data_IF_300924403273
#
_entry.id   IF_300924403273
#
_cell.length_a   1.000
_cell.length_b   1.000
_cell.length_c   1.000
_cell.angle_alpha   90.00
_cell.angle_beta   90.00
_cell.angle_gamma   90.00
#
_symmetry.space_group_name_H-M   'P 1'
#
loop_
_entity.id
_entity.type
_entity.pdbx_description
1 polymer ?
#
# COMPACT_ATOMS: atom_id res chain seq x y z
N UNK A 1 47.36 26.90 6.90
CA UNK A 1 46.29 26.96 7.51
C UNK A 1 45.02 26.09 6.73
N UNK A 2 45.30 24.96 6.57
CA UNK A 2 43.56 24.46 6.53
C UNK A 2 42.78 24.50 5.62
N UNK A 3 42.72 23.90 4.24
CA UNK A 3 42.02 24.25 3.02
C UNK A 3 41.66 23.02 2.81
N UNK A 4 41.92 22.08 3.48
CA UNK A 4 41.51 20.82 3.27
C UNK A 4 40.34 20.40 4.00
N UNK A 5 40.67 21.29 5.33
CA UNK A 5 39.20 21.83 6.42
C UNK A 5 38.28 22.54 6.24
N UNK A 6 38.77 23.14 5.50
CA UNK A 6 37.58 24.15 4.51
C UNK A 6 36.94 23.57 3.59
N UNK A 7 37.26 23.06 2.67
CA UNK A 7 36.93 21.77 1.71
C UNK A 7 36.16 21.13 2.35
N UNK A 8 36.41 20.52 3.49
CA UNK A 8 35.39 19.30 4.44
C UNK A 8 34.09 20.21 4.89
N UNK A 9 34.61 21.35 5.64
CA UNK A 9 33.47 22.04 5.86
C UNK A 9 31.97 22.52 4.96
N UNK A 10 33.02 22.81 3.68
CA UNK A 10 31.96 23.03 2.61
C UNK A 10 31.15 22.26 2.18
N UNK A 11 31.69 20.74 2.10
CA UNK A 11 31.29 19.25 1.78
C UNK A 11 30.30 19.14 2.72
N UNK A 12 30.46 19.37 4.25
CA UNK A 12 29.60 18.98 4.84
C UNK A 12 28.25 19.90 5.01
N UNK A 13 28.42 20.94 4.91
CA UNK A 13 27.65 22.51 4.81
C UNK A 13 26.82 22.31 3.53
N UNK A 14 27.08 21.46 2.55
CA UNK A 14 26.65 21.39 0.86
C UNK A 14 25.58 20.18 1.30
N UNK A 15 26.10 19.02 1.97
CA UNK A 15 25.24 18.12 2.32
C UNK A 15 24.53 18.07 3.24
N UNK A 16 24.81 18.70 4.04
CA UNK A 16 23.23 19.29 5.23
C UNK A 16 22.32 19.80 4.25
N UNK A 17 22.36 20.68 3.36
CA UNK A 17 21.77 21.40 2.15
C UNK A 17 21.13 20.44 1.38
N UNK A 18 21.15 19.12 1.02
CA UNK A 18 20.71 18.52 0.29
C UNK A 18 20.11 16.76 1.03
N UNK A 19 20.68 16.76 1.96
CA UNK A 19 20.05 15.92 2.73
C UNK A 19 18.84 16.32 3.17
N UNK A 20 17.29 16.62 2.58
CA UNK A 20 15.73 16.85 2.69
C UNK A 20 15.38 16.32 4.03
N UNK A 21 16.41 16.47 5.33
CA UNK A 21 15.80 16.06 6.59
C UNK A 21 14.75 17.53 6.33
N UNK A 22 13.67 17.47 6.25
CA UNK A 22 12.36 18.66 6.28
C UNK A 22 12.68 19.65 7.31
N UNK A 23 12.65 21.04 6.99
CA UNK A 23 12.87 22.15 7.96
C UNK A 23 12.80 21.95 9.90
N UNK A 24 14.17 22.94 9.49
CA UNK A 24 14.81 23.07 11.03
C UNK A 24 13.85 23.85 12.19
N UNK A 25 12.24 23.82 11.82
CA UNK A 25 11.67 24.31 12.46
C UNK A 25 10.25 23.45 12.46
N UNK A 26 10.07 22.14 12.82
CA UNK A 26 9.77 21.53 12.82
C UNK A 26 8.57 21.05 12.23
N UNK A 27 7.43 19.99 11.77
CA UNK A 27 6.31 19.62 11.01
C UNK A 27 5.55 21.26 11.45
N UNK A 28 5.57 21.86 10.05
CA UNK A 28 4.90 23.15 10.01
C UNK A 28 3.46 22.27 10.03
N UNK A 29 2.20 23.42 10.33
CA UNK A 29 0.81 23.21 10.45
C UNK A 29 0.59 22.94 9.20
N UNK A 30 -0.29 21.23 8.95
CA UNK A 30 -0.95 20.95 7.39
C UNK A 30 -0.85 21.99 6.58
N UNK A 31 -0.75 21.88 5.23
CA UNK A 31 -1.08 22.76 4.38
C UNK A 31 -2.19 22.57 4.55
N UNK A 32 -2.71 24.08 5.01
CA UNK A 32 -5.16 24.12 4.55
C UNK A 32 -5.29 23.85 3.07
N UNK A 33 -4.54 24.01 2.47
CA UNK A 33 -4.76 23.47 1.23
C UNK A 33 -5.49 21.76 1.16
N UNK A 34 -4.78 21.37 1.92
CA UNK A 34 -4.98 19.61 1.85
C UNK A 34 -6.15 18.86 1.89
N UNK A 35 -6.84 19.64 3.30
CA UNK A 35 -7.87 19.10 3.39
C UNK A 35 -9.63 19.13 2.99
N UNK A 36 -9.55 20.45 1.97
CA UNK A 36 -10.52 21.05 1.00
C UNK A 36 -11.44 19.84 -0.09
N UNK A 37 -10.32 18.77 -0.42
CA UNK A 37 -11.10 17.88 -1.51
C UNK A 37 -12.19 17.77 -0.97
N UNK A 38 -13.10 17.97 -2.32
CA UNK A 38 -14.44 17.68 -2.56
C UNK A 38 -14.78 16.14 -3.12
N UNK A 39 -14.54 15.01 -1.87
CA UNK A 39 -14.88 14.13 -1.14
C UNK A 39 -16.46 13.68 -1.05
N UNK A 40 -17.12 12.78 -1.76
CA UNK A 40 -18.35 12.19 -1.11
C UNK A 40 -18.22 10.78 -0.47
N UNK A 41 -19.29 10.77 0.98
CA UNK A 41 -19.00 9.67 1.94
C UNK A 41 -19.87 8.70 1.31
N UNK A 42 -20.18 7.27 1.61
CA UNK A 42 -21.16 7.26 2.06
C UNK A 42 -21.57 6.62 3.55
N UNK A 43 -22.24 7.66 4.31
CA UNK A 43 -22.49 7.83 5.09
C UNK A 43 -23.40 6.37 5.75
N UNK A 44 -24.19 5.36 4.22
CA UNK A 44 -24.83 4.88 4.91
C UNK A 44 -24.50 3.38 4.95
N UNK A 45 -23.65 3.31 5.95
CA UNK A 45 -22.78 1.76 6.71
C UNK A 45 -23.22 1.28 7.88
N UNK A 46 -23.13 0.27 7.47
CA UNK A 46 -23.84 -0.71 8.81
C UNK A 46 -22.19 -1.42 9.67
N UNK A 47 -21.21 -0.69 9.02
CA UNK A 47 -19.51 -1.53 9.57
C UNK A 47 -19.50 -0.35 10.79
N UNK A 48 -18.64 -0.42 11.61
CA UNK A 48 -17.83 0.65 12.27
C UNK A 48 -16.88 1.31 11.85
N UNK A 49 -15.81 0.74 10.68
CA UNK A 49 -15.27 1.30 10.06
C UNK A 49 -15.51 1.22 8.36
N UNK A 50 -15.95 1.70 7.39
CA UNK A 50 -15.91 1.43 6.11
C UNK A 50 -15.11 1.79 5.18
N UNK A 51 -14.76 1.21 4.49
CA UNK A 51 -12.60 1.75 3.72
C UNK A 51 -13.31 1.14 2.19
N UNK A 52 -13.15 2.39 1.26
CA UNK A 52 -13.27 2.17 0.10
C UNK A 52 -11.92 2.51 -0.35
N UNK A 53 -11.46 2.07 -0.91
CA UNK A 53 -10.39 1.48 -1.78
C UNK A 53 -10.52 1.95 -3.96
N UNK A 54 -10.43 3.42 -3.94
CA UNK A 54 -10.02 3.62 -5.06
C UNK A 54 -8.74 3.57 -5.61
N UNK A 55 -8.69 3.92 -7.15
CA UNK A 55 -7.49 3.89 -7.82
C UNK A 55 -6.51 4.94 -7.12
N UNK A 56 -6.72 6.45 -6.42
CA UNK A 56 -5.58 7.11 -6.50
C UNK A 56 -5.95 7.45 -4.61
N UNK A 57 -6.90 7.85 -4.57
CA UNK A 57 -7.11 7.77 -3.07
C UNK A 57 -7.43 6.41 -2.00
N UNK A 58 -8.34 6.57 -1.06
CA UNK A 58 -8.82 6.01 -0.33
C UNK A 58 -10.04 6.97 0.48
N UNK A 59 -11.56 6.54 0.84
CA UNK A 59 -12.27 7.01 1.64
C UNK A 59 -12.53 5.93 2.91
N UNK A 60 -12.56 6.80 3.91
CA UNK A 60 -12.96 6.00 5.10
C UNK A 60 -13.84 6.49 5.79
N UNK A 61 -14.97 5.80 6.44
CA UNK A 61 -16.10 6.12 7.58
C UNK A 61 -16.19 5.50 8.30
N UNK A 62 -15.69 5.70 9.54
CA UNK A 62 -15.97 5.58 11.07
C UNK A 62 -16.55 6.22 11.84
N UNK A 63 -17.58 5.20 12.47
CA UNK A 63 -18.52 5.44 13.24
C UNK A 63 -17.94 6.03 14.53
N UNK A 64 -18.39 7.28 15.33
CA UNK A 64 -17.71 7.45 16.15
C UNK A 64 -19.28 7.62 17.35
N UNK A 65 -19.00 6.98 18.20
CA UNK A 65 -19.60 6.60 19.64
C UNK A 65 -19.27 7.59 20.75
N UNK A 66 -19.90 7.71 21.90
CA UNK A 66 -19.65 8.92 22.49
C UNK A 66 -18.39 8.34 23.16
N UNK A 67 -17.48 7.58 23.06
CA UNK A 67 -16.37 7.04 23.73
C UNK A 67 -14.89 8.23 22.73
N UNK A 68 -14.24 9.03 23.42
CA UNK A 68 -13.17 9.66 23.67
C UNK A 68 -12.47 8.12 23.59
N UNK A 69 -11.26 8.35 22.87
CA UNK A 69 -10.08 7.30 23.04
C UNK A 69 -9.55 6.96 24.06
N UNK A 70 -10.10 5.86 24.94
CA UNK A 70 -9.72 6.00 26.78
C UNK A 70 -8.12 6.38 26.80
N UNK A 71 -7.64 8.06 26.69
CA UNK A 71 -6.48 8.16 27.59
C UNK A 71 -6.96 9.98 27.54
N UNK A 72 -8.01 10.12 28.81
CA UNK A 72 -7.65 11.51 29.59
C UNK A 72 -8.02 12.70 28.70
N UNK A 73 -8.90 12.77 27.91
CA UNK A 73 -8.52 14.31 27.31
C UNK A 73 -10.26 14.75 27.01
N UNK A 74 -10.63 15.84 27.91
CA UNK A 74 -11.80 16.54 27.94
C UNK A 74 -12.56 16.76 26.35
N UNK A 75 -12.03 16.56 25.64
CA UNK A 75 -12.33 17.22 24.10
C UNK A 75 -12.44 15.46 23.20
N UNK A 76 -13.12 14.94 21.98
CA UNK A 76 -13.26 13.86 21.60
C UNK A 76 -12.73 14.18 20.42
N UNK A 77 -10.94 13.40 20.50
CA UNK A 77 -10.30 13.63 19.19
C UNK A 77 -10.61 12.11 18.64
N UNK A 78 -9.95 12.13 17.60
CA UNK A 78 -9.56 11.15 16.25
C UNK A 78 -8.09 10.93 15.53
N UNK A 79 -7.01 9.71 16.13
CA UNK A 79 -5.88 9.96 15.92
C UNK A 79 -4.89 8.68 14.54
N UNK A 80 -5.21 9.77 13.96
CA UNK A 80 -4.58 9.14 12.21
C UNK A 80 -3.03 8.99 12.48
N UNK A 81 -2.89 7.51 12.27
CA UNK A 81 -1.02 7.40 12.45
C UNK A 81 -0.86 6.03 10.87
N UNK A 82 0.33 6.17 10.61
CA UNK A 82 0.24 4.82 9.92
C UNK A 82 1.62 4.40 10.38
N UNK A 83 2.49 2.71 9.82
CA UNK A 83 3.67 2.30 10.38
C UNK A 83 4.17 2.43 9.49
N UNK A 84 5.82 3.08 9.53
CA UNK A 84 6.86 3.35 8.86
C UNK A 84 7.70 2.46 8.90
N UNK A 85 8.66 2.51 8.01
CA UNK A 85 9.58 1.51 7.54
C UNK A 85 10.36 0.65 8.71
N UNK A 86 10.44 1.00 10.02
CA UNK A 86 11.06 1.43 11.31
C UNK A 86 10.38 0.79 12.67
N UNK A 87 9.19 0.90 12.28
CA UNK A 87 8.11 0.45 13.21
C UNK A 87 7.80 1.81 13.97
N UNK A 88 8.12 2.75 13.14
CA UNK A 88 8.15 4.38 13.70
C UNK A 88 6.82 4.70 13.34
N UNK A 89 5.61 5.32 13.99
CA UNK A 89 4.27 6.23 13.76
C UNK A 89 4.98 6.98 12.95
N UNK A 90 3.79 7.27 11.92
CA UNK A 90 3.82 8.60 11.02
C UNK A 90 2.79 9.20 11.10
N UNK A 91 2.06 10.74 10.84
CA UNK A 91 1.07 11.28 11.20
C UNK A 91 0.46 11.05 9.09
N UNK A 92 -0.82 10.51 9.00
CA UNK A 92 -1.15 10.33 8.39
C UNK A 92 -1.31 11.72 7.31
N UNK A 93 -1.39 11.64 6.05
CA UNK A 93 -1.91 12.51 5.19
C UNK A 93 -3.54 12.47 4.78
N UNK A 94 -3.73 13.89 5.45
CA UNK A 94 -5.73 13.51 4.88
C UNK A 94 -5.61 14.76 4.07
N UNK A 95 -6.49 14.10 3.16
CA UNK A 95 -6.97 15.27 2.68
C UNK A 95 -8.64 15.41 1.98
N UNK A 96 -9.23 15.35 2.91
CA UNK A 96 -10.56 15.42 3.39
C UNK A 96 -10.99 14.98 4.49
N UNK A 97 -11.45 15.87 5.07
CA UNK A 97 -11.95 15.63 6.96
C UNK A 97 -13.66 15.78 6.83
N UNK A 98 -14.73 15.33 7.08
CA UNK A 98 -16.47 15.63 7.03
C UNK A 98 -16.12 14.49 8.13
N UNK A 99 -17.34 15.40 9.14
CA UNK A 99 -17.79 15.10 10.67
C UNK A 99 -19.68 14.70 9.90
N UNK A 100 -20.31 13.79 10.26
CA UNK A 100 -21.86 13.90 10.01
C UNK A 100 -22.50 13.35 11.69
N UNK A 101 -23.29 14.39 11.39
CA UNK A 101 -24.12 14.18 13.05
C UNK A 101 -25.25 12.93 12.41
N UNK A 102 -25.71 12.65 13.69
CA UNK A 102 -27.36 11.72 13.53
C UNK A 102 -28.43 12.41 12.98
N UNK A 103 -28.27 13.50 13.25
CA UNK A 103 -29.17 14.63 12.78
C UNK A 103 -29.59 14.92 11.56
N UNK A 104 -28.20 14.74 10.44
CA UNK A 104 -28.10 15.21 8.95
C UNK A 104 -27.09 15.92 9.08
N UNK A 105 -26.96 16.29 10.27
CA UNK A 105 -26.00 17.86 10.25
C UNK A 105 -24.57 17.53 9.65
N UNK A 106 -23.95 18.45 8.56
CA UNK A 106 -22.68 17.55 8.19
C UNK A 106 -21.65 18.80 8.45
N UNK A 107 -20.60 18.30 8.67
CA UNK A 107 -19.56 19.68 8.81
C UNK A 107 -18.06 19.10 8.13
N UNK A 108 -17.34 19.98 7.17
CA UNK A 108 -16.60 20.20 6.31
C UNK A 108 -15.70 21.33 6.55
N UNK A 109 -14.27 20.91 5.13
CA UNK A 109 -13.66 21.79 5.56
C UNK A 109 -13.77 22.72 3.75
N UNK A 110 -14.21 24.26 4.16
CA UNK A 110 -13.38 24.77 3.30
C UNK A 110 -12.05 26.25 3.28
N UNK A 111 -12.09 26.42 1.76
CA UNK A 111 -10.47 27.27 1.95
C UNK A 111 -11.23 28.77 1.90
N UNK A 112 -10.72 29.45 2.89
CA UNK A 112 -11.00 30.73 3.35
C UNK A 112 -9.87 31.37 3.61
N UNK A 113 -9.68 32.31 3.03
CA UNK A 113 -7.77 33.43 3.00
C UNK A 113 -6.94 32.39 3.20
N UNK A 114 -7.03 31.43 2.18
CA UNK A 114 -5.71 30.46 2.22
C UNK A 114 -6.09 28.85 3.37
N UNK A 115 -6.36 29.91 4.21
CA UNK A 115 -6.90 28.50 5.19
C UNK A 115 -7.80 27.57 5.34
N UNK A 116 -7.85 26.83 6.18
CA UNK A 116 -8.96 25.69 5.90
C UNK A 116 -9.99 25.88 7.08
N UNK A 117 -10.93 26.15 7.18
CA UNK A 117 -11.93 26.86 8.17
C UNK A 117 -13.48 26.00 7.83
N UNK A 118 -14.06 25.28 9.08
CA UNK A 118 -14.67 24.57 9.47
C UNK A 118 -16.17 25.21 8.83
N UNK A 119 -17.20 24.47 8.32
CA UNK A 119 -18.56 24.95 7.69
C UNK A 119 -19.47 23.72 7.99
N UNK A 120 -20.25 24.50 8.58
CA UNK A 120 -21.48 23.24 9.35
C UNK A 120 -22.96 23.37 8.14
N UNK A 121 -23.06 22.55 7.84
CA UNK A 121 -24.33 22.38 7.09
C UNK A 121 -25.12 21.68 7.70
N UNK A 122 -26.88 22.34 8.25
CA UNK A 122 -27.57 21.84 8.64
C UNK A 122 -28.71 21.39 7.96
N UNK A 123 -29.41 20.25 8.74
CA UNK A 123 -30.34 19.39 7.63
C UNK A 123 -31.27 20.05 7.36
N UNK A 124 -31.38 21.91 7.11
CA UNK A 124 -32.56 22.40 6.72
C UNK A 124 -31.32 23.32 5.16
N UNK A 125 -30.12 22.70 5.07
CA UNK A 125 -29.54 23.20 3.87
C UNK A 125 -28.93 25.12 4.26
N UNK A 126 -29.22 25.03 5.36
CA UNK A 126 -28.32 26.23 6.21
C UNK A 126 -27.57 26.08 5.78
N UNK A 127 -26.07 26.93 6.06
CA UNK A 127 -24.46 26.46 6.34
C UNK A 127 -24.22 28.17 7.68
N UNK A 128 -23.16 27.50 8.16
CA UNK A 128 -22.81 28.42 9.18
C UNK A 128 -21.20 28.48 9.61
N UNK A 129 -20.46 29.14 9.18
CA UNK A 129 -18.66 28.98 9.85
C UNK A 129 -18.80 28.87 11.39
N UNK A 130 -18.02 27.90 11.73
CA UNK A 130 -18.09 27.76 13.28
C UNK A 130 -16.93 26.49 13.44
N UNK A 131 -15.80 26.96 14.20
CA UNK A 131 -14.61 25.99 14.43
C UNK A 131 -14.79 24.97 15.59
N UNK A 132 -16.10 23.97 14.83
CA UNK A 132 -16.36 22.67 15.29
C UNK A 132 -15.75 21.53 15.37
N UNK A 133 -14.76 21.74 14.46
CA UNK A 133 -13.90 20.69 13.73
C UNK A 133 -12.83 20.97 13.33
N UNK A 134 -11.68 20.83 13.80
CA UNK A 134 -10.27 21.47 13.47
C UNK A 134 -9.10 19.90 13.44
N UNK A 135 -8.08 19.83 12.98
CA UNK A 135 -7.40 18.82 12.64
C UNK A 135 -5.92 19.68 12.79
N UNK A 136 -4.97 18.90 13.63
CA UNK A 136 -3.69 19.15 14.02
C UNK A 136 -2.87 18.38 13.69
N UNK A 137 -1.42 18.34 13.51
CA UNK A 137 -0.74 17.17 13.01
C UNK A 137 0.26 17.37 13.74
N UNK A 138 1.13 16.40 14.75
CA UNK A 138 2.48 16.26 14.93
C UNK A 138 3.11 15.66 14.61
N UNK A 139 4.63 15.04 14.99
CA UNK A 139 5.52 14.26 14.39
C UNK A 139 5.03 13.22 14.09
N UNK A 140 4.44 12.65 14.31
CA UNK A 140 3.97 11.26 14.45
C UNK A 140 2.10 10.92 13.86
N UNK A 141 1.22 11.76 14.13
CA UNK A 141 0.05 11.47 14.38
C UNK A 141 -0.96 12.86 13.77
N UNK A 142 -1.75 12.78 12.67
CA UNK A 142 -2.96 13.81 12.64
C UNK A 142 -3.80 13.46 13.37
N UNK A 143 -4.22 14.41 14.11
CA UNK A 143 -5.69 14.68 15.34
C UNK A 143 -6.59 15.36 14.54
N UNK A 144 -7.62 14.78 14.61
CA UNK A 144 -8.50 15.23 14.39
C UNK A 144 -9.36 15.95 15.39
N UNK A 145 -9.44 16.81 15.92
CA UNK A 145 -10.74 17.26 16.99
C UNK A 145 -12.35 17.70 16.50
N UNK A 146 -13.16 16.53 17.50
CA UNK A 146 -14.22 16.24 17.03
C UNK A 146 -14.91 17.18 17.68
N UNK A 147 -16.14 17.36 17.54
CA UNK A 147 -17.20 18.48 17.90
C UNK A 147 -17.75 17.49 19.40
N UNK A 148 -17.54 18.85 20.69
CA UNK A 148 -17.70 17.92 21.95
C UNK A 148 -19.39 17.38 22.10
N UNK A 149 -19.34 16.29 22.46
CA UNK A 149 -20.58 15.45 23.11
C UNK A 149 -21.52 15.05 21.54
N UNK A 150 -21.03 15.14 20.87
CA UNK A 150 -21.26 14.24 19.28
C UNK A 150 -21.28 12.95 18.92
N UNK A 151 -21.83 12.15 19.26
CA UNK A 151 -21.96 11.07 18.44
C UNK A 151 -22.37 10.78 17.38
N UNK A 152 -21.83 10.64 15.90
CA UNK A 152 -21.99 10.49 14.73
C UNK A 152 -21.29 9.46 13.47
N UNK A 153 -20.65 10.41 12.62
CA UNK A 153 -20.04 9.56 11.40
C UNK A 153 -18.59 10.26 11.35
N UNK A 154 -17.17 10.25 10.97
CA UNK A 154 -15.96 10.57 10.62
C UNK A 154 -15.40 9.83 9.13
N UNK A 155 -16.32 10.87 8.27
CA UNK A 155 -15.52 10.60 6.60
C UNK A 155 -13.97 11.62 6.79
N UNK A 156 -13.10 10.43 6.37
CA UNK A 156 -11.64 10.94 5.88
C UNK A 156 -11.37 10.63 4.69
N UNK A 157 -10.63 11.59 4.03
CA UNK A 157 -9.82 10.13 2.52
C UNK A 157 -8.61 10.53 3.10
N UNK A 158 -7.61 9.91 2.38
CA UNK A 158 -6.36 9.14 2.56
C UNK A 158 -5.83 8.74 0.95
N UNK A 159 -4.52 9.76 0.64
CA UNK A 159 -3.62 9.47 -0.51
C UNK A 159 -3.41 8.12 -0.36
N UNK A 160 -3.21 7.36 -1.52
CA UNK A 160 -3.25 5.63 -1.69
C UNK A 160 -1.70 5.44 -2.37
N UNK A 161 -0.79 5.14 -2.17
CA UNK A 161 0.30 4.60 -2.81
C UNK A 161 0.28 3.55 -3.04
N UNK A 162 0.31 2.89 -4.82
CA UNK A 162 0.10 1.46 -5.04
C UNK A 162 -1.08 0.58 -4.72
N UNK A 163 -0.79 -0.76 -4.61
CA UNK A 163 -1.71 -1.49 -4.41
C UNK A 163 -1.62 -2.03 -2.76
N UNK A 164 -1.76 -1.61 -1.81
CA UNK A 164 -1.80 -1.81 -0.69
C UNK A 164 -2.22 -0.75 -0.34
N UNK A 165 -3.28 -0.74 0.83
CA UNK A 165 -3.44 -0.49 2.29
C UNK A 165 -3.02 -0.73 3.54
N UNK A 166 -2.48 -0.48 4.34
CA UNK A 166 -2.16 -0.80 5.59
C UNK A 166 -2.58 0.39 6.92
N UNK A 167 -3.52 -0.06 7.56
CA UNK A 167 -4.41 0.77 8.62
C UNK A 167 -3.94 0.36 9.72
N UNK A 168 -3.65 1.19 10.60
CA UNK A 168 -4.31 0.44 12.11
C UNK A 168 -5.61 0.41 12.41
N UNK A 169 -5.57 -0.75 13.42
CA UNK A 169 -7.38 -0.35 14.01
C UNK A 169 -7.69 0.49 14.50
N UNK A 170 -8.10 1.69 13.98
CA UNK A 170 -8.00 3.13 14.73
C UNK A 170 -9.84 2.76 15.78
N UNK A 171 -10.43 2.31 15.14
CA UNK A 171 -11.86 1.51 16.20
C UNK A 171 -12.00 0.40 16.23
N UNK A 172 -12.19 -0.36 17.70
CA UNK A 172 -12.73 -1.23 17.75
C UNK A 172 -13.63 -1.71 17.11
N UNK A 173 -14.24 -3.45 16.48
CA UNK A 173 -15.33 -3.76 16.22
C UNK A 173 -15.39 -4.24 14.93
N UNK A 174 -16.46 -3.67 13.56
CA UNK A 174 -16.29 -4.54 12.43
C UNK A 174 -15.96 -3.69 11.63
N UNK A 175 -15.48 -4.20 10.26
CA UNK A 175 -14.84 -3.60 9.43
C UNK A 175 -15.14 -4.20 8.55
N UNK A 176 -15.33 -3.17 7.10
CA UNK A 176 -15.42 -3.62 5.71
C UNK A 176 -14.83 -2.70 4.82
N UNK A 177 -14.31 -4.10 3.70
CA UNK A 177 -12.93 -3.12 2.89
C UNK A 177 -13.62 -2.97 1.50
N UNK A 178 -13.83 -2.20 0.82
CA UNK A 178 -14.48 -1.93 -0.76
C UNK A 178 -13.10 -1.94 -1.37
N UNK A 179 -12.78 -3.21 -2.19
CA UNK A 179 -11.62 -3.01 -3.04
C UNK A 179 -11.61 -1.55 -4.39
N UNK A 180 -10.83 -1.73 -5.19
CA UNK A 180 -11.10 -0.88 -6.45
C UNK A 180 -12.04 -2.16 -7.75
N UNK A 181 -12.38 -1.48 -8.74
CA UNK A 181 -13.01 -2.27 -9.58
C UNK A 181 -12.11 -3.28 -10.13
N UNK A 182 -12.27 -4.73 -10.63
CA UNK A 182 -11.42 -5.51 -11.28
C UNK A 182 -10.41 -5.71 -10.46
N UNK A 183 -10.48 -5.38 -9.25
CA UNK A 183 -9.06 -5.92 -8.30
C UNK A 183 -10.31 -7.26 -7.51
N UNK A 184 -8.81 -8.08 -6.97
CA UNK A 184 -9.00 -9.17 -6.25
C UNK A 184 -8.01 -10.14 -5.03
N UNK A 185 -8.08 -10.69 -5.01
CA UNK A 185 -7.08 -11.33 -3.67
C UNK A 185 -7.53 -12.62 -3.59
N UNK A 186 -6.20 -13.22 -3.80
CA UNK A 186 -6.03 -14.98 -3.30
C UNK A 186 -5.17 -15.78 -4.19
N UNK A 187 -4.46 -14.97 -5.20
CA UNK A 187 -3.05 -15.40 -5.16
C UNK A 187 -1.89 -15.28 -4.49
N UNK A 188 -1.40 -16.31 -4.37
CA UNK A 188 0.08 -16.29 -3.36
C UNK A 188 1.06 -15.07 -4.00
N UNK A 189 1.82 -14.74 -3.37
CA UNK A 189 2.60 -13.82 -3.56
C UNK A 189 1.79 -12.21 -4.20
N UNK A 190 1.19 -12.51 -4.88
CA UNK A 190 0.13 -10.87 -5.68
C UNK A 190 -0.99 -10.48 -4.84
N UNK A 191 -1.25 -10.92 -3.44
CA UNK A 191 -1.92 -10.46 -3.04
C UNK A 191 -2.00 -11.23 -1.09
N UNK A 192 -2.27 -10.20 -0.33
CA UNK A 192 -2.31 -10.71 0.97
C UNK A 192 -3.42 -9.72 1.86
N UNK A 193 -4.26 -10.73 3.09
CA UNK A 193 -5.39 -9.99 3.44
C UNK A 193 -4.87 -10.21 5.15
N UNK A 194 -4.70 -9.20 5.91
CA UNK A 194 -4.50 -9.86 7.06
C UNK A 194 -4.71 -8.13 8.32
N UNK A 195 -5.36 -8.92 9.50
CA UNK A 195 -5.81 -10.27 9.55
C UNK A 195 -7.28 -10.67 8.17
N UNK A 196 -6.93 -12.10 8.00
CA UNK A 196 -8.03 -12.87 7.23
C UNK A 196 -9.03 -12.53 7.11
N UNK A 197 -9.68 -12.41 6.42
CA UNK A 197 -11.48 -11.30 6.27
C UNK A 197 -12.30 -12.62 6.40
N UNK A 198 -13.71 -12.17 7.27
CA UNK A 198 -14.21 -13.28 8.02
C UNK A 198 -15.51 -13.67 6.73
N UNK A 199 -16.01 -12.68 5.71
CA UNK A 199 -16.27 -12.95 4.69
C UNK A 199 -15.68 -12.01 3.38
N UNK A 200 -15.84 -12.71 2.45
CA UNK A 200 -15.56 -11.90 0.84
C UNK A 200 -16.66 -12.37 -0.14
N UNK A 201 -17.10 -11.22 -0.71
CA UNK A 201 -18.19 -11.20 -1.68
C UNK A 201 -17.98 -10.14 -2.95
N UNK A 202 -18.21 -10.83 -4.21
CA UNK A 202 -17.89 -10.18 -5.19
C UNK A 202 -19.05 -9.52 -6.09
N UNK A 203 -19.57 -8.29 -6.11
CA UNK A 203 -20.80 -7.79 -6.63
C UNK A 203 -20.69 -6.48 -7.40
N UNK A 204 -20.82 -6.71 -8.73
CA UNK A 204 -20.18 -5.67 -9.71
C UNK A 204 -19.17 -5.56 -10.02
N UNK A 205 -18.69 -6.84 -10.38
CA UNK A 205 -17.18 -6.58 -10.61
C UNK A 205 -16.00 -6.06 -9.09
N UNK A 206 -16.55 -5.47 -7.89
CA UNK A 206 -16.04 -4.92 -6.80
C UNK A 206 -16.16 -6.07 -5.84
N UNK A 207 -14.96 -6.20 -5.08
CA UNK A 207 -14.57 -7.32 -4.37
C UNK A 207 -14.77 -6.46 -2.80
N UNK A 208 -15.66 -7.26 -2.28
CA UNK A 208 -15.99 -6.45 -0.34
C UNK A 208 -15.33 -7.60 0.00
N UNK A 209 -14.14 -6.91 1.45
CA UNK A 209 -14.12 -7.69 2.32
C UNK A 209 -14.44 -7.28 3.70
N UNK A 210 -14.76 -8.55 4.44
CA UNK A 210 -15.57 -7.80 5.90
C UNK A 210 -15.14 -8.79 6.84
N UNK A 211 -14.57 -8.08 8.25
CA UNK A 211 -14.52 -8.82 9.41
C UNK A 211 -15.20 -8.50 10.93
N UNK A 212 -16.07 -9.14 11.47
CA UNK A 212 -16.79 -8.80 12.39
C UNK A 212 -16.06 -8.02 13.81
N UNK A 213 -15.08 -8.25 13.75
CA UNK A 213 -14.20 -7.92 14.73
C UNK A 213 -12.75 -7.89 14.24
N UNK A 214 -12.05 -6.34 13.97
CA UNK A 214 -10.65 -6.71 14.48
C UNK A 214 -10.04 -5.99 15.36
N UNK A 215 -9.58 -6.69 16.16
CA UNK A 215 -8.41 -6.99 16.83
C UNK A 215 -7.22 -6.89 16.84
N UNK A 216 -6.62 -6.87 15.49
CA UNK A 216 -5.66 -7.50 15.10
C UNK A 216 -4.86 -5.43 14.89
N UNK A 217 -3.95 -5.35 15.32
CA UNK A 217 -2.96 -4.30 15.69
C UNK A 217 -2.71 -3.34 14.11
N UNK A 218 -2.98 -4.03 12.73
CA UNK A 218 -2.69 -3.71 11.96
C UNK A 218 -3.37 -4.69 10.60
N UNK A 219 -4.57 -3.95 10.14
CA UNK A 219 -5.08 -4.10 8.74
C UNK A 219 -3.89 -3.77 7.88
N UNK A 220 -3.95 -4.84 7.27
CA UNK A 220 -3.06 -5.00 5.92
C UNK A 220 -3.74 -5.27 4.82
N UNK A 221 -4.18 -4.63 3.58
CA UNK A 221 -5.05 -5.60 2.10
C UNK A 221 -3.89 -4.72 1.03
N UNK A 222 -3.05 -6.43 0.38
CA UNK A 222 -2.68 -5.84 -0.80
C UNK A 222 -3.44 -7.16 -1.72
N UNK A 223 -3.87 -6.14 -3.19
CA UNK A 223 -4.62 -6.66 -3.91
C UNK A 223 -3.77 -6.49 -5.34
N UNK A 224 -4.48 -7.44 -6.60
CA UNK A 224 -4.24 -6.96 -7.97
C UNK A 224 -5.12 -7.17 -8.79
N UNK A 225 -5.00 -6.57 -9.64
CA UNK A 225 -6.05 -6.50 -10.94
C UNK A 225 -5.70 -7.30 -11.82
N UNK A 226 -7.08 -8.02 -12.01
CA UNK A 226 -7.37 -9.13 -13.17
C UNK A 226 -6.42 -8.62 -14.67
N UNK A 227 -6.54 -7.27 -14.77
CA UNK A 227 -6.17 -7.76 -16.42
C UNK A 227 -4.30 -7.63 -15.85
N UNK A 228 -3.69 -7.34 -15.06
CA UNK A 228 -2.26 -7.78 -15.04
C UNK A 228 -2.09 -9.05 -14.77
N UNK A 229 -2.83 -9.57 -14.12
CA UNK A 229 -2.71 -11.15 -13.77
C UNK A 229 -2.52 -11.46 -15.11
N UNK A 230 -4.17 -11.66 -16.10
CA UNK A 230 -4.07 -12.08 -17.76
C UNK A 230 -2.51 -11.78 -18.13
N UNK A 231 -1.89 -10.49 -18.04
CA UNK A 231 -0.50 -10.21 -19.13
C UNK A 231 0.31 -10.87 -18.30
N UNK A 232 0.37 -11.32 -17.27
CA UNK A 232 1.49 -11.99 -16.53
C UNK A 232 1.98 -13.72 -17.06
N UNK A 233 0.09 -13.93 -17.30
CA UNK A 233 -0.21 -15.37 -17.28
C UNK A 233 0.34 -15.26 -18.65
N UNK A 234 0.30 -14.41 -19.72
CA UNK A 234 -0.22 -14.70 -21.30
C UNK A 234 1.89 -14.37 -21.09
N UNK A 235 2.60 -13.62 -20.74
CA UNK A 235 3.69 -13.58 -20.63
C UNK A 235 4.93 -14.75 -20.16
N UNK A 236 4.28 -15.66 -19.33
CA UNK A 236 4.92 -16.96 -18.72
C UNK A 236 4.54 -17.46 -19.93
N UNK A 237 3.25 -18.09 -19.83
CA UNK A 237 2.93 -19.23 -21.01
C UNK A 237 4.25 -18.67 -22.49
N UNK A 238 3.79 -17.41 -22.95
CA UNK A 238 5.10 -17.01 -24.27
C UNK A 238 5.83 -17.71 -23.60
N UNK A 239 7.00 -17.67 -22.88
CA UNK A 239 7.78 -18.00 -22.07
C UNK A 239 8.26 -19.45 -22.46
N UNK A 240 7.43 -20.20 -21.46
CA UNK A 240 7.25 -21.52 -21.69
C UNK A 240 7.30 -21.97 -23.03
N UNK A 241 6.83 -21.31 -24.07
CA UNK A 241 6.77 -21.87 -25.45
C UNK A 241 7.99 -21.52 -25.88
N UNK A 242 8.31 -20.98 -25.64
CA UNK A 242 9.89 -19.87 -26.37
C UNK A 242 10.95 -21.05 -26.00
N UNK A 243 10.93 -21.41 -24.62
CA UNK A 243 11.79 -22.42 -23.65
C UNK A 243 11.91 -23.75 -24.42
N UNK A 244 10.77 -23.91 -24.49
CA UNK A 244 10.39 -25.69 -25.01
C UNK A 244 10.58 -25.88 -26.30
N UNK A 245 10.10 -25.00 -26.99
CA UNK A 245 10.62 -24.59 -28.60
C UNK A 245 12.26 -24.97 -29.08
N UNK A 246 12.92 -24.02 -28.27
CA UNK A 246 14.49 -24.06 -28.16
C UNK A 246 15.28 -25.21 -27.49
N UNK A 247 14.32 -25.90 -26.35
CA UNK A 247 15.04 -27.37 -26.30
C UNK A 247 14.70 -28.17 -27.08
N UNK A 248 13.63 -28.44 -27.55
CA UNK A 248 13.39 -28.91 -28.62
C UNK A 248 14.13 -29.13 -30.04
N UNK A 249 14.61 -27.76 -30.24
CA UNK A 249 15.40 -27.34 -31.46
C UNK A 249 17.00 -28.19 -31.28
N UNK A 250 17.50 -27.37 -29.92
CA UNK A 250 18.49 -27.98 -29.69
C UNK A 250 18.59 -29.62 -29.56
N UNK A 251 17.88 -30.04 -28.86
CA UNK A 251 17.48 -31.47 -28.40
C UNK A 251 18.10 -32.34 -30.09
N UNK A 252 17.18 -31.93 -31.17
CA UNK A 252 17.02 -32.07 -32.60
C UNK A 252 18.83 -31.97 -33.11
N UNK A 253 19.03 -30.90 -32.74
CA UNK A 253 20.94 -30.73 -33.43
C UNK A 253 21.69 -31.52 -32.62
N UNK A 254 21.38 -32.33 -31.66
CA UNK A 254 22.44 -32.54 -30.87
C UNK A 254 22.05 -34.71 -31.30
N UNK A 255 20.86 -35.04 -31.74
CA UNK A 255 20.57 -36.00 -32.50
C UNK A 255 21.30 -36.28 -33.73
N UNK A 256 21.41 -34.99 -34.73
CA UNK A 256 22.00 -35.06 -35.76
C UNK A 256 23.30 -34.92 -35.79
N UNK A 257 23.78 -34.87 -34.81
CA UNK A 257 25.36 -34.69 -34.34
C UNK A 257 25.66 -36.24 -33.84
N UNK A 258 24.99 -36.41 -33.29
CA UNK A 258 25.19 -38.00 -33.08
C UNK A 258 25.02 -39.34 -33.55
N UNK A 259 24.20 -38.90 -35.07
CA UNK A 259 24.28 -40.14 -36.23
C UNK A 259 25.40 -39.50 -37.00
N UNK A 260 26.06 -38.56 -36.99
CA UNK A 260 27.32 -37.97 -37.74
C UNK A 260 28.62 -38.71 -37.31
N UNK A 261 28.49 -38.91 -35.62
CA UNK A 261 29.63 -39.56 -35.04
C UNK A 261 29.19 -41.32 -35.18
N UNK A 262 28.44 -41.96 -35.56
CA UNK A 262 28.02 -43.18 -35.66
C UNK A 262 28.80 -43.33 -37.26
N UNK A 263 28.45 -42.17 -38.45
CA UNK A 263 28.61 -42.87 -39.75
C UNK A 263 30.17 -42.22 -39.71
N UNK A 264 31.03 -41.24 -38.84
CA UNK A 264 32.20 -41.05 -38.97
C UNK A 264 33.40 -41.64 -37.95
N UNK A 265 32.46 -41.99 -36.98
CA UNK A 265 32.98 -43.20 -36.07
C UNK A 265 33.56 -44.79 -37.14
N UNK A 266 34.76 -44.68 -37.97
CA UNK A 266 35.23 -45.51 -38.17
C UNK A 266 35.24 -46.38 -36.98
N UNK A 267 34.90 -48.26 -37.75
CA UNK A 267 35.16 -49.11 -37.08
C UNK A 267 37.07 -48.92 -36.87
N UNK A 268 37.41 -48.28 -35.72
CA UNK A 268 38.96 -48.91 -34.96
C UNK A 268 38.82 -50.05 -34.65
N UNK A 269 38.35 -50.72 -35.28
CA UNK A 269 38.41 -52.49 -35.12
C UNK A 269 40.24 -52.42 -34.30
N UNK A 270 40.37 -52.20 -32.79
CA UNK A 270 41.63 -52.55 -32.45
C UNK A 270 41.83 -54.04 -32.33
N UNK A 271 42.03 -54.53 -33.27
CA UNK A 271 42.67 -55.87 -33.66
C UNK A 271 43.89 -55.87 -32.20
N UNK A 272 43.56 -56.30 -31.52
CA UNK A 272 44.38 -56.78 -30.73
C UNK A 272 45.92 -57.69 -31.52
N UNK A 273 46.49 -56.85 -31.69
CA UNK A 273 47.97 -57.33 -32.61
C UNK A 273 49.01 -58.52 -31.78
N UNK A 274 48.31 -59.56 -31.60
CA UNK A 274 49.87 -60.35 -30.54
C UNK A 274 50.68 -60.49 -30.65
N UNK A 275 51.47 -59.47 -29.93
CA UNK A 275 52.65 -58.91 -29.75
C UNK A 275 53.28 -59.20 -28.69
N UNK A 276 53.06 -59.80 -27.59
CA UNK A 276 53.89 -59.84 -26.41
C UNK A 276 55.45 -60.68 -26.38
N UNK A 277 55.95 -59.78 -27.04
CA UNK A 277 57.55 -60.24 -27.16
C UNK A 277 58.20 -59.77 -26.57
N UNK A 278 58.95 -60.16 -25.10
CA UNK A 278 59.94 -59.47 -24.38
C UNK A 278 60.90 -58.56 -24.53
N UNK A 279 61.35 -57.32 -24.84
CA UNK A 279 62.46 -56.12 -25.58
C UNK A 279 63.65 -56.28 -24.63
N UNK A 280 64.86 -57.53 -25.64
CA UNK A 280 65.82 -57.82 -25.08
C UNK A 280 67.14 -56.85 -24.49
N UNK A 281 67.51 -57.09 -23.64
CA UNK A 281 68.94 -56.75 -22.75
C UNK A 281 69.43 -55.32 -22.99
N UNK A 282 69.92 -55.41 -21.93
CA UNK A 282 70.56 -54.07 -21.39
C UNK A 282 71.53 -54.49 -20.32
N UNK A 283 73.21 -55.04 -20.06
CA UNK A 283 73.93 -55.80 -19.45
C UNK A 283 74.72 -54.66 -19.19
#
# INVERSE_FOLDING_TARGET
MNRRLALGLLGVGLLAITAGCGGLLGPGDPDPGDLTANETYDWNTDADADIRVNTENMTAVFAIENRTDGLDDTDPTFRFYGRGTLATEQPQQLTAVQFRYANGTEVAFERVDGEARSVVTYANGTTARLPVLRVERTNDRAIVHLPTNASGQLGVTLPKDGKQISLPGYVEGSYRVQLPESARVGVPLLSQVRPGATNRTVRNNQLTLSWEDVSAPNLTVRYYLQRDLLLFGGLVIGAIIIGVGGALYYYRQLRATQRKREEVGLDIDIEDDDRDGPPPGMG
#
